data_IF_740510934168
#
_entry.id   IF_740510934168
#
_cell.length_a   1.000
_cell.length_b   1.000
_cell.length_c   1.000
_cell.angle_alpha   90.00
_cell.angle_beta   90.00
_cell.angle_gamma   90.00
#
_symmetry.space_group_name_H-M   'P 1'
#
loop_
_entity.id
_entity.type
_entity.pdbx_description
1 polymer ?
#
# COMPACT_ATOMS: atom_id res chain seq x y z
N UNK A 1 -39.61 -21.74 -42.31
CA UNK A 1 -38.50 -21.30 -42.72
C UNK A 1 -38.93 -20.21 -41.96
N UNK A 2 -39.67 -18.96 -42.04
CA UNK A 2 -39.96 -17.78 -41.53
C UNK A 2 -40.15 -18.35 -39.74
N UNK A 3 -40.71 -19.10 -39.14
CA UNK A 3 -41.33 -19.14 -37.50
C UNK A 3 -39.54 -19.59 -36.90
N UNK A 4 -39.10 -20.18 -37.67
CA UNK A 4 -37.39 -20.64 -37.17
C UNK A 4 -36.67 -19.50 -36.89
N UNK A 5 -36.20 -18.47 -37.81
CA UNK A 5 -36.01 -17.00 -37.86
C UNK A 5 -36.20 -16.55 -36.28
N UNK A 6 -37.38 -16.73 -36.13
CA UNK A 6 -38.35 -15.74 -35.29
C UNK A 6 -37.69 -16.29 -34.20
N UNK A 7 -37.87 -17.43 -33.62
CA UNK A 7 -37.17 -18.20 -32.62
C UNK A 7 -36.06 -17.67 -31.97
N UNK A 8 -35.09 -18.08 -33.70
CA UNK A 8 -33.77 -17.58 -33.06
C UNK A 8 -33.19 -16.26 -32.97
N UNK A 9 -34.29 -15.18 -33.53
CA UNK A 9 -34.22 -14.67 -33.47
C UNK A 9 -34.46 -13.81 -31.89
N UNK A 10 -35.17 -14.44 -31.41
CA UNK A 10 -36.06 -13.92 -29.69
C UNK A 10 -34.89 -14.94 -28.93
N UNK A 11 -34.25 -15.35 -29.79
CA UNK A 11 -33.16 -16.58 -28.47
C UNK A 11 -31.97 -15.34 -27.93
N UNK A 12 -31.83 -15.10 -28.89
CA UNK A 12 -30.37 -14.12 -29.72
C UNK A 12 -30.74 -12.73 -29.03
N UNK A 13 -31.65 -12.41 -28.71
CA UNK A 13 -32.21 -11.08 -27.97
C UNK A 13 -32.26 -11.31 -26.43
N UNK A 14 -32.71 -12.45 -26.03
CA UNK A 14 -32.74 -12.96 -24.68
C UNK A 14 -31.54 -13.15 -24.20
N UNK A 15 -30.40 -13.75 -24.73
CA UNK A 15 -28.78 -14.13 -24.49
C UNK A 15 -28.25 -12.97 -24.19
N UNK A 16 -28.24 -11.28 -25.28
CA UNK A 16 -27.72 -10.10 -25.05
C UNK A 16 -28.49 -9.42 -23.79
N UNK A 17 -29.99 -9.70 -23.23
CA UNK A 17 -30.47 -9.35 -22.38
C UNK A 17 -30.02 -9.24 -21.12
N UNK A 18 -29.82 -10.74 -21.00
CA UNK A 18 -29.07 -11.56 -20.18
C UNK A 18 -27.70 -11.32 -19.46
N UNK A 19 -27.06 -11.19 -20.54
CA UNK A 19 -25.26 -10.58 -20.69
C UNK A 19 -25.34 -9.31 -20.16
N UNK A 20 -26.49 -7.95 -20.39
CA UNK A 20 -26.69 -7.02 -20.16
C UNK A 20 -26.90 -6.48 -18.46
N UNK A 21 -28.03 -7.88 -18.29
CA UNK A 21 -28.10 -8.06 -16.64
C UNK A 21 -26.91 -8.34 -15.42
N UNK A 22 -26.39 -9.37 -15.81
CA UNK A 22 -25.08 -9.66 -15.41
C UNK A 22 -24.20 -8.57 -14.98
N UNK A 23 -23.76 -8.02 -16.12
CA UNK A 23 -22.75 -6.83 -15.69
C UNK A 23 -23.90 -5.93 -14.97
N UNK A 24 -24.62 -5.70 -14.98
CA UNK A 24 -25.40 -4.55 -13.58
C UNK A 24 -25.35 -5.23 -12.30
N UNK A 25 -25.71 -6.76 -12.03
CA UNK A 25 -25.84 -6.88 -11.09
C UNK A 25 -24.33 -7.42 -10.73
N UNK A 26 -22.96 -7.44 -11.45
CA UNK A 26 -22.02 -7.29 -10.81
C UNK A 26 -21.66 -6.41 -10.36
N UNK A 27 -22.54 -4.53 -10.82
CA UNK A 27 -22.08 -3.55 -10.19
C UNK A 27 -23.01 -3.56 -9.11
N UNK A 28 -24.14 -3.96 -9.08
CA UNK A 28 -24.70 -3.98 -7.69
C UNK A 28 -24.53 -4.46 -6.59
N UNK A 29 -23.60 -5.79 -6.46
CA UNK A 29 -23.44 -6.75 -5.59
C UNK A 29 -22.07 -5.89 -5.11
N UNK A 30 -20.93 -5.11 -5.71
CA UNK A 30 -19.75 -4.28 -5.69
C UNK A 30 -20.46 -3.18 -4.78
N UNK A 31 -21.56 -2.26 -4.90
CA UNK A 31 -22.35 -1.93 -3.98
C UNK A 31 -22.67 -2.16 -2.49
N UNK A 32 -23.45 -3.45 -3.12
CA UNK A 32 -24.06 -3.68 -1.73
C UNK A 32 -23.04 -4.40 -0.72
N UNK A 33 -21.64 -4.92 -0.66
CA UNK A 33 -21.00 -5.28 -0.03
C UNK A 33 -19.88 -3.62 0.55
N UNK A 34 -20.19 -2.83 0.33
CA UNK A 34 -19.94 -1.73 1.12
C UNK A 34 -19.49 -2.11 2.64
N UNK A 35 -19.13 -2.88 2.71
CA UNK A 35 -18.59 -3.41 4.58
C UNK A 35 -17.59 -2.69 4.86
N UNK A 36 -17.49 -2.17 6.30
CA UNK A 36 -16.53 -1.27 6.46
C UNK A 36 -15.66 -0.56 6.24
N UNK A 37 -16.05 1.04 5.78
CA UNK A 37 -14.62 1.84 5.21
C UNK A 37 -13.28 1.28 5.65
N UNK A 38 -12.41 1.27 4.70
CA UNK A 38 -11.49 1.02 5.02
C UNK A 38 -10.51 2.63 5.80
N UNK A 39 -10.12 2.51 7.41
CA UNK A 39 -9.44 3.49 7.82
C UNK A 39 -7.46 3.07 7.82
N UNK A 40 -6.63 4.14 7.57
CA UNK A 40 -5.78 3.97 7.61
C UNK A 40 -4.86 5.09 8.79
N UNK A 41 -4.80 3.93 9.66
CA UNK A 41 -3.93 4.17 11.11
C UNK A 41 -2.95 5.53 11.15
N UNK A 42 -3.11 6.11 12.25
CA UNK A 42 -2.30 7.26 12.15
C UNK A 42 -1.76 7.03 12.85
N UNK A 43 -0.36 6.10 13.03
CA UNK A 43 0.74 5.71 13.73
C UNK A 43 1.69 6.54 13.36
N UNK A 44 1.88 7.38 12.45
CA UNK A 44 2.85 8.23 12.39
C UNK A 44 2.72 9.66 13.19
N UNK A 45 1.27 9.70 13.92
CA UNK A 45 0.92 11.24 14.44
C UNK A 45 1.03 10.28 16.21
N UNK A 46 0.99 9.54 16.37
CA UNK A 46 1.50 8.73 17.47
C UNK A 46 2.54 8.15 17.97
N UNK A 47 3.54 8.43 17.00
CA UNK A 47 4.99 8.38 17.17
C UNK A 47 5.61 9.81 16.95
N UNK A 48 4.63 11.13 16.64
CA UNK A 48 5.17 12.24 16.58
C UNK A 48 4.91 12.50 18.09
N UNK A 49 3.51 12.80 18.83
CA UNK A 49 3.42 13.20 19.77
C UNK A 49 4.55 12.21 21.01
N UNK A 50 4.38 11.11 20.38
CA UNK A 50 5.70 10.58 21.59
C UNK A 50 6.62 10.98 21.68
N UNK A 51 7.44 11.39 20.82
CA UNK A 51 8.91 11.68 20.63
C UNK A 51 9.06 13.47 20.55
N UNK A 52 7.57 14.19 20.77
CA UNK A 52 7.89 15.68 20.93
C UNK A 52 7.81 15.35 22.67
N UNK A 53 6.69 14.38 23.29
CA UNK A 53 6.54 15.18 24.48
C UNK A 53 7.14 13.98 25.26
N UNK A 54 7.87 12.54 25.06
CA UNK A 54 8.12 12.06 25.58
C UNK A 54 7.22 10.66 27.16
N UNK A 55 5.60 11.30 26.58
CA UNK A 55 5.11 10.42 27.37
C UNK A 55 4.75 9.12 27.57
N UNK A 56 5.06 8.49 28.75
CA UNK A 56 5.12 7.36 29.02
C UNK A 56 3.75 6.34 28.47
N UNK A 57 2.44 6.96 28.55
CA UNK A 57 1.38 6.73 28.25
C UNK A 57 0.87 6.22 26.80
N UNK A 58 1.33 6.93 25.79
CA UNK A 58 1.96 6.88 24.72
C UNK A 58 2.38 5.82 24.11
N UNK A 59 3.86 5.60 24.95
CA UNK A 59 5.10 4.14 24.44
C UNK A 59 3.96 3.06 24.73
N UNK A 60 3.07 3.04 25.93
CA UNK A 60 2.78 2.21 26.57
C UNK A 60 1.81 1.58 25.34
N UNK A 61 0.80 2.83 24.48
CA UNK A 61 0.02 2.51 23.99
C UNK A 61 0.19 1.75 22.24
N UNK A 62 1.91 2.69 22.32
CA UNK A 62 2.88 2.29 21.02
C UNK A 62 2.55 0.61 21.18
N UNK A 63 3.50 0.00 22.12
CA UNK A 63 3.53 -1.29 22.82
C UNK A 63 2.36 -2.43 22.77
N UNK A 64 1.42 -1.71 23.24
CA UNK A 64 -0.19 -2.85 23.88
C UNK A 64 -0.90 -2.69 22.51
N UNK A 65 -1.59 -1.62 21.95
CA UNK A 65 -2.16 -1.50 20.78
C UNK A 65 -1.49 -1.69 19.38
N UNK A 66 -0.68 -1.40 19.24
CA UNK A 66 0.48 -1.57 18.14
C UNK A 66 1.61 -2.02 18.10
N UNK A 67 2.15 -3.17 18.77
CA UNK A 67 3.28 -4.01 18.95
C UNK A 67 3.85 -4.56 18.02
N UNK A 68 3.21 -4.97 16.39
CA UNK A 68 3.81 -5.18 15.29
C UNK A 68 4.17 -3.79 14.31
N UNK A 69 3.41 -2.72 14.60
CA UNK A 69 3.73 -1.37 14.06
C UNK A 69 5.42 -1.23 14.46
N UNK A 70 5.11 -1.07 16.10
CA UNK A 70 6.21 -0.37 16.88
C UNK A 70 7.42 -1.22 16.55
N UNK A 71 7.15 -2.57 16.87
CA UNK A 71 8.38 -3.34 16.10
C UNK A 71 8.92 -3.25 15.11
N UNK A 72 8.70 -3.24 13.93
CA UNK A 72 8.05 -3.05 12.63
C UNK A 72 8.62 -1.63 12.25
N UNK A 73 8.74 -0.70 13.28
CA UNK A 73 9.52 0.55 12.60
C UNK A 73 10.59 0.83 13.52
N UNK A 74 11.04 0.02 14.82
CA UNK A 74 11.99 0.23 15.30
C UNK A 74 12.96 -0.87 14.92
N UNK A 75 12.89 -1.95 14.62
CA UNK A 75 13.65 -2.76 13.87
C UNK A 75 13.97 -2.93 12.69
N UNK A 76 13.08 -3.45 11.81
CA UNK A 76 13.20 -3.24 10.29
C UNK A 76 13.11 -2.39 9.54
N UNK A 77 12.56 -0.76 10.19
CA UNK A 77 12.53 0.21 9.68
C UNK A 77 14.02 1.26 9.36
N UNK A 78 13.75 1.86 10.82
CA UNK A 78 14.73 2.42 11.10
C UNK A 78 15.79 1.79 11.95
N UNK A 79 15.92 0.58 12.00
CA UNK A 79 17.05 -0.55 12.52
C UNK A 79 17.97 0.14 13.52
N UNK A 80 17.30 0.64 14.71
CA UNK A 80 17.61 0.74 15.84
C UNK A 80 18.18 -0.08 17.14
N UNK A 81 17.86 -1.44 16.74
CA UNK A 81 17.99 -2.61 17.50
C UNK A 81 16.39 -2.96 17.93
N UNK A 82 16.99 -4.40 19.37
CA UNK A 82 15.60 -4.83 19.42
C UNK A 82 14.24 -3.39 19.97
N UNK A 83 13.06 -4.46 19.57
CA UNK A 83 12.27 -3.22 20.48
C UNK A 83 11.91 -3.44 21.98
N UNK A 84 12.38 -4.87 22.19
CA UNK A 84 12.03 -5.08 23.38
C UNK A 84 13.76 -4.45 24.80
N UNK A 85 14.54 -3.77 24.17
CA UNK A 85 15.73 -3.14 24.33
C UNK A 85 15.12 -2.21 25.73
N UNK A 86 15.63 -1.98 26.39
CA UNK A 86 15.64 -1.57 28.19
C UNK A 86 15.44 0.19 27.56
N UNK A 87 16.26 0.79 26.58
CA UNK A 87 16.65 2.34 26.30
C UNK A 87 16.48 2.26 25.06
N UNK A 88 15.14 1.65 24.14
CA UNK A 88 14.66 1.66 22.92
C UNK A 88 13.96 2.92 22.59
N UNK A 89 12.90 3.47 24.01
CA UNK A 89 12.65 4.55 23.72
C UNK A 89 13.19 5.60 23.43
N UNK A 90 14.55 5.91 24.54
CA UNK A 90 15.11 7.07 24.42
C UNK A 90 16.03 7.17 22.95
N UNK A 91 16.42 5.98 22.41
CA UNK A 91 17.10 5.41 21.35
C UNK A 91 15.87 6.67 20.42
N UNK A 92 14.87 6.00 20.01
CA UNK A 92 14.10 6.81 19.00
C UNK A 92 14.00 8.10 19.23
N UNK A 93 13.20 8.46 20.37
CA UNK A 93 13.51 9.61 20.54
C UNK A 93 14.46 10.42 20.41
N UNK A 94 15.91 10.39 20.58
CA UNK A 94 17.03 11.01 20.42
C UNK A 94 17.23 10.74 18.35
N UNK A 95 16.73 9.71 18.24
CA UNK A 95 16.73 9.81 16.51
C UNK A 95 15.99 10.64 16.04
N UNK A 96 14.41 10.46 16.64
CA UNK A 96 13.83 11.72 15.58
C UNK A 96 14.64 13.12 15.87
N UNK A 97 15.09 13.46 16.91
CA UNK A 97 15.60 14.60 17.35
C UNK A 97 16.23 14.95 16.27
N UNK A 98 16.84 14.91 15.07
CA UNK A 98 17.95 15.25 14.25
C UNK A 98 17.18 16.53 13.50
N UNK A 99 17.50 17.26 12.99
CA UNK A 99 17.22 18.81 12.51
C UNK A 99 15.95 18.15 11.48
N UNK A 100 16.94 17.14 10.29
CA UNK A 100 16.17 17.40 9.09
C UNK A 100 14.74 16.32 9.34
N UNK A 101 15.12 15.55 10.25
CA UNK A 101 13.45 14.57 10.11
C UNK A 101 12.55 15.29 11.41
N UNK A 102 12.83 16.06 12.17
CA UNK A 102 12.08 17.06 12.74
C UNK A 102 11.30 18.36 11.68
N UNK A 103 12.13 18.54 10.99
CA UNK A 103 11.51 19.29 9.59
C UNK A 103 10.56 18.46 9.05
N UNK A 104 10.61 17.36 8.73
CA UNK A 104 9.96 16.49 7.62
C UNK A 104 8.84 15.96 8.10
N UNK A 105 9.12 15.58 9.58
CA UNK A 105 8.04 15.22 10.34
C UNK A 105 6.82 16.43 10.31
N UNK A 106 7.29 17.43 10.72
CA UNK A 106 6.22 18.92 10.46
C UNK A 106 5.84 18.68 9.13
N UNK A 107 6.65 18.77 8.14
CA UNK A 107 5.81 18.56 6.97
C UNK A 107 5.05 17.82 6.39
N UNK A 108 5.22 16.57 6.39
CA UNK A 108 4.70 15.14 6.69
C UNK A 108 3.03 15.52 7.18
N UNK A 109 2.96 15.91 8.47
CA UNK A 109 1.77 16.42 9.82
C UNK A 109 1.27 17.56 8.28
N UNK A 110 1.46 18.52 7.75
CA UNK A 110 0.79 19.25 6.87
C UNK A 110 0.24 18.77 5.79
N UNK A 111 0.98 18.16 4.83
CA UNK A 111 0.42 17.91 3.46
C UNK A 111 -0.02 16.84 3.41
N UNK A 112 0.37 15.75 4.32
CA UNK A 112 -0.74 14.57 4.71
C UNK A 112 -1.47 14.59 6.06
N UNK A 113 -2.08 15.82 6.27
CA UNK A 113 -3.48 16.16 7.30
C UNK A 113 -4.76 15.03 7.13
N UNK A 114 -4.96 14.92 5.77
CA UNK A 114 -5.94 14.02 5.10
C UNK A 114 -5.62 13.31 4.73
N UNK A 115 -6.21 11.75 4.96
CA UNK A 115 -5.64 10.66 3.93
C UNK A 115 -7.40 10.06 3.03
N UNK A 116 -8.03 10.63 3.25
CA UNK A 116 -9.67 10.15 2.86
C UNK A 116 -9.37 9.43 1.57
N UNK A 117 -8.50 10.14 0.53
CA UNK A 117 -8.67 9.94 -0.53
C UNK A 117 -7.88 9.04 -0.92
N UNK A 118 -6.57 8.24 -0.25
CA UNK A 118 -5.96 7.08 -0.32
C UNK A 118 -6.99 5.90 0.51
N UNK A 119 -7.85 6.50 1.46
CA UNK A 119 -8.36 5.36 2.07
C UNK A 119 -9.55 4.57 1.31
N UNK A 120 -10.18 5.88 -0.02
CA UNK A 120 -11.16 5.38 -0.47
C UNK A 120 -11.12 5.06 -1.45
N UNK A 121 -9.53 4.93 -2.43
CA UNK A 121 -8.84 4.35 -3.13
C UNK A 121 -8.95 2.85 -3.11
N UNK A 122 -7.90 3.04 -1.87
CA UNK A 122 -7.61 1.26 -1.52
C UNK A 122 -8.69 0.51 -0.87
N UNK A 123 -9.86 0.99 -0.38
CA UNK A 123 -11.16 0.59 -0.17
C UNK A 123 -11.41 -0.34 -1.33
N UNK A 124 -11.89 0.83 -2.55
CA UNK A 124 -12.17 0.12 -3.58
C UNK A 124 -11.14 -0.86 -4.27
N UNK A 125 -9.95 -0.55 -4.39
CA UNK A 125 -8.98 -2.09 -4.50
C UNK A 125 -8.99 -2.84 -4.38
N UNK A 126 -9.23 -2.77 -2.72
CA UNK A 126 -9.36 -4.28 -2.02
C UNK A 126 -10.69 -5.02 -2.11
N UNK A 127 -12.09 -4.06 -2.09
CA UNK A 127 -12.92 -4.66 -2.75
C UNK A 127 -13.06 -5.74 -3.42
N UNK A 128 -12.38 -4.96 -4.63
CA UNK A 128 -12.37 -5.55 -6.05
C UNK A 128 -11.35 -6.85 -5.97
N UNK A 129 -10.28 -7.38 -4.88
CA UNK A 129 -9.58 -8.42 -4.61
C UNK A 129 -10.82 -9.49 -3.70
N UNK A 130 -11.88 -8.74 -2.87
CA UNK A 130 -12.62 -9.88 -2.08
C UNK A 130 -13.61 -10.30 -2.87
N UNK A 131 -13.59 -9.44 -3.89
CA UNK A 131 -14.89 -10.20 -5.06
C UNK A 131 -14.37 -11.33 -5.89
N UNK A 132 -13.39 -11.26 -6.21
CA UNK A 132 -12.14 -12.52 -7.00
C UNK A 132 -12.02 -13.05 -5.73
N UNK A 133 -11.23 -13.05 -5.06
CA UNK A 133 -11.21 -14.54 -3.44
C UNK A 133 -11.66 -14.01 -2.39
N UNK A 134 -12.88 -14.70 -2.41
CA UNK A 134 -13.54 -15.12 -0.89
C UNK A 134 -12.88 -14.93 -0.10
N UNK A 135 -11.96 -15.66 0.41
CA UNK A 135 -10.75 -15.90 1.29
C UNK A 135 -10.12 -15.00 1.36
N UNK A 136 -10.12 -13.85 0.58
CA UNK A 136 -9.17 -12.51 0.72
C UNK A 136 -9.50 -11.68 1.86
N UNK A 137 -8.69 -11.84 2.52
CA UNK A 137 -8.67 -10.68 3.86
C UNK A 137 -8.05 -9.10 4.06
N UNK A 138 -8.72 -8.01 3.81
CA UNK A 138 -8.58 -6.87 3.64
C UNK A 138 -7.24 -6.67 4.95
N UNK A 139 -6.12 -6.24 4.40
CA UNK A 139 -4.87 -5.66 5.66
C UNK A 139 -5.34 -4.70 6.48
N UNK A 140 -4.81 -4.77 7.37
CA UNK A 140 -5.20 -3.43 8.56
C UNK A 140 -3.83 -2.87 7.54
N UNK A 141 -4.42 -1.41 7.53
CA UNK A 141 -3.09 -0.08 7.10
C UNK A 141 -3.10 0.86 8.21
N UNK A 142 -1.47 1.37 8.06
CA UNK A 142 -1.00 2.45 8.84
C UNK A 142 -0.32 3.56 8.37
N UNK A 143 -0.28 4.68 8.81
CA UNK A 143 0.76 6.08 8.12
C UNK A 143 2.05 5.43 9.08
N UNK A 144 3.21 5.70 8.61
CA UNK A 144 4.33 6.01 9.52
C UNK A 144 5.41 6.71 8.80
N UNK A 145 6.35 7.31 9.58
CA UNK A 145 7.77 7.86 8.73
C UNK A 145 9.31 7.27 8.69
N UNK A 146 9.73 6.55 8.05
CA UNK A 146 10.64 5.93 8.03
C UNK A 146 11.80 6.57 8.10
N UNK A 147 12.02 7.70 8.11
CA UNK A 147 13.27 8.74 7.64
C UNK A 147 13.88 8.19 6.45
N UNK A 148 13.19 8.37 5.30
CA UNK A 148 13.37 7.72 4.49
C UNK A 148 13.92 6.35 3.90
N UNK A 149 14.07 5.42 4.93
CA UNK A 149 14.64 4.07 4.47
C UNK A 149 13.22 3.29 3.61
N UNK A 150 12.67 3.14 3.51
CA UNK A 150 11.22 2.10 3.44
C UNK A 150 10.08 2.95 2.98
N UNK A 151 9.62 2.59 1.64
CA UNK A 151 8.52 3.34 0.76
C UNK A 151 6.90 2.13 1.35
N UNK A 152 6.82 1.63 1.46
CA UNK A 152 5.99 0.62 1.95
C UNK A 152 6.17 -0.84 2.78
N UNK A 153 5.77 -0.68 4.00
CA UNK A 153 5.95 -2.09 4.69
C UNK A 153 5.07 -3.19 4.67
N UNK A 154 5.47 -4.17 4.55
CA UNK A 154 4.34 -5.27 4.24
C UNK A 154 4.14 -6.58 5.36
N UNK A 155 3.68 -6.63 6.13
CA UNK A 155 3.55 -7.80 7.34
C UNK A 155 2.25 -8.62 6.31
N UNK A 156 2.33 -10.23 7.49
CA UNK A 156 1.32 -11.01 7.44
C UNK A 156 -0.28 -10.37 7.32
N UNK A 157 -0.71 -9.67 7.65
CA UNK A 157 -1.98 -8.72 7.55
C UNK A 157 -2.01 -7.71 7.93
N UNK A 158 -0.77 -6.78 7.55
CA UNK A 158 -0.60 -5.27 7.82
C UNK A 158 -0.01 -4.65 6.56
N UNK A 159 -0.45 -3.36 6.65
CA UNK A 159 0.45 -2.53 5.63
C UNK A 159 1.24 -1.25 5.96
N UNK A 160 1.97 -0.52 5.81
CA UNK A 160 2.73 0.74 6.22
C UNK A 160 3.09 1.69 5.51
N UNK A 161 2.68 2.50 5.50
CA UNK A 161 2.57 3.35 4.54
C UNK A 161 3.37 4.44 5.08
N UNK A 162 4.60 4.70 4.42
CA UNK A 162 5.94 5.85 5.07
C UNK A 162 6.01 6.88 4.17
N UNK A 163 4.92 7.81 5.00
CA UNK A 163 4.37 9.19 4.32
C UNK A 163 5.66 10.36 3.81
N UNK A 164 6.77 9.65 4.38
CA UNK A 164 7.84 10.68 4.02
C UNK A 164 9.07 10.19 2.56
N UNK A 165 7.93 9.46 2.24
CA UNK A 165 8.70 8.70 0.70
C UNK A 165 7.85 9.28 -0.19
N UNK A 166 6.55 10.13 -0.18
CA UNK A 166 5.99 10.26 -0.67
C UNK A 166 5.71 12.21 -0.98
N UNK A 167 6.28 12.73 -0.40
CA UNK A 167 6.46 14.34 -0.13
C UNK A 167 6.89 14.92 -1.27
N UNK A 168 6.87 14.19 -2.96
CA UNK A 168 6.67 14.91 -3.85
C UNK A 168 8.43 14.69 -4.88
N UNK A 169 8.45 14.85 -5.40
CA UNK A 169 10.07 14.82 -6.69
C UNK A 169 10.67 15.98 -6.42
N UNK A 170 10.21 16.91 -6.53
CA UNK A 170 11.08 18.50 -5.75
C UNK A 170 11.35 18.79 -4.37
N UNK A 171 10.75 17.97 -3.07
CA UNK A 171 10.93 17.85 -1.86
C UNK A 171 12.46 18.07 -1.39
N UNK A 172 12.70 19.15 -1.11
CA UNK A 172 14.12 19.62 -0.72
C UNK A 172 15.25 18.51 -0.38
N UNK A 173 14.55 17.74 0.52
CA UNK A 173 15.39 16.92 1.36
C UNK A 173 16.35 15.89 0.44
N UNK A 174 15.03 14.94 -0.16
CA UNK A 174 15.10 14.50 -1.67
C UNK A 174 16.73 14.60 -2.49
N UNK A 175 16.41 15.57 -2.63
CA UNK A 175 17.67 16.74 -3.67
C UNK A 175 18.85 15.91 -3.02
N UNK A 176 19.03 15.86 -1.62
CA UNK A 176 20.16 15.53 -0.89
C UNK A 176 20.74 13.93 -0.88
N UNK A 177 19.58 12.74 -0.34
CA UNK A 177 19.61 12.16 -0.54
C UNK A 177 19.20 10.84 -1.46
N UNK A 178 18.63 11.50 -2.59
CA UNK A 178 18.00 10.03 -3.97
C UNK A 178 18.60 10.95 -5.02
N UNK A 179 18.66 10.35 -5.95
CA UNK A 179 18.50 10.16 -7.70
C UNK A 179 17.61 10.96 -7.92
N UNK A 180 17.67 11.65 -9.53
CA UNK A 180 16.53 12.48 -9.84
C UNK A 180 15.43 11.07 -10.84
N UNK A 181 15.78 9.87 -11.35
CA UNK A 181 15.46 9.25 -11.17
C UNK A 181 13.99 8.42 -9.89
N UNK A 182 14.92 8.38 -9.01
CA UNK A 182 14.46 7.55 -7.98
C UNK A 182 13.00 8.33 -7.15
N UNK A 183 13.55 9.98 -7.18
CA UNK A 183 12.55 11.12 -6.80
C UNK A 183 11.53 11.51 -8.05
N UNK A 184 11.78 10.76 -9.40
CA UNK A 184 10.23 10.83 -9.98
C UNK A 184 9.86 9.74 -9.45
N UNK A 185 9.15 8.82 -8.63
CA UNK A 185 8.41 7.75 -8.51
C UNK A 185 7.82 8.32 -6.34
N UNK A 186 8.72 9.30 -6.03
CA UNK A 186 8.49 9.89 -4.28
C UNK A 186 7.20 10.39 -4.50
N UNK A 187 6.27 10.26 -5.36
CA UNK A 187 4.57 11.07 -5.34
C UNK A 187 3.42 10.92 -4.68
N UNK A 188 3.12 11.65 -4.38
CA UNK A 188 1.67 11.17 -3.40
C UNK A 188 1.37 10.35 -4.25
N UNK A 189 0.50 10.44 -5.37
CA UNK A 189 -0.28 9.43 -6.53
C UNK A 189 0.43 8.14 -6.59
N UNK A 190 1.43 7.73 -6.37
CA UNK A 190 2.15 6.34 -6.30
C UNK A 190 1.86 5.61 -4.72
N UNK A 191 0.99 6.11 -4.10
CA UNK A 191 0.87 5.53 -2.42
C UNK A 191 -0.19 4.17 -2.52
N UNK A 192 -1.21 4.47 -3.38
CA UNK A 192 -2.06 3.51 -3.36
C UNK A 192 -1.58 2.40 -4.65
N UNK A 193 -0.85 2.89 -5.20
CA UNK A 193 -0.24 1.71 -6.53
C UNK A 193 1.05 0.81 -5.67
N UNK A 194 1.70 1.74 -5.24
CA UNK A 194 2.76 0.89 -4.39
C UNK A 194 2.70 0.07 -2.93
N UNK A 195 1.41 0.25 -2.49
CA UNK A 195 0.49 -0.40 -1.44
C UNK A 195 0.45 -1.71 -1.94
N UNK A 196 -0.68 -2.08 -3.21
CA UNK A 196 -1.33 -3.04 -3.47
C UNK A 196 0.10 -3.45 -4.10
N UNK A 197 1.32 -3.06 -4.90
CA UNK A 197 2.28 -3.35 -5.58
C UNK A 197 2.61 -4.23 -4.32
N UNK A 198 3.49 -3.91 -3.46
CA UNK A 198 3.63 -4.39 -2.24
C UNK A 198 3.29 -5.96 -1.89
N UNK A 199 2.26 -5.25 -1.70
CA UNK A 199 0.75 -6.02 -0.81
C UNK A 199 0.88 -7.78 -1.49
N UNK A 200 0.27 -7.35 -3.03
CA UNK A 200 0.54 -8.92 -3.81
C UNK A 200 1.90 -9.36 -4.16
N UNK A 201 2.85 -8.68 -4.15
CA UNK A 201 3.96 -9.52 -4.52
C UNK A 201 4.67 -10.20 -2.97
N UNK A 202 4.10 -9.89 -1.72
CA UNK A 202 3.98 -10.53 -0.93
C UNK A 202 2.93 -12.07 -0.59
N UNK A 203 1.89 -11.59 -1.12
CA UNK A 203 0.80 -12.81 -0.91
C UNK A 203 0.89 -13.46 -2.09
N UNK A 204 1.27 -13.01 -3.46
CA UNK A 204 2.03 -13.89 -4.43
C UNK A 204 3.21 -14.09 -5.08
N UNK A 205 4.02 -14.89 -4.07
CA UNK A 205 5.66 -14.97 -4.18
C UNK A 205 5.59 -15.80 -5.86
N UNK A 206 6.61 -15.15 -6.62
CA UNK A 206 7.04 -16.35 -7.39
C UNK A 206 7.05 -17.44 -7.36
N UNK A 207 6.61 -18.18 -8.11
CA UNK A 207 6.13 -19.79 -7.54
C UNK A 207 7.59 -20.80 -7.31
N UNK A 208 7.92 -21.16 -5.87
CA UNK A 208 8.66 -21.86 -5.26
C UNK A 208 8.71 -23.22 -6.17
N UNK A 209 9.04 -22.73 -7.19
CA UNK A 209 9.54 -23.98 -8.57
C UNK A 209 11.13 -23.95 -7.76
N UNK A 210 11.75 -25.42 -7.05
CA UNK A 210 13.36 -25.87 -6.90
C UNK A 210 14.22 -25.34 -8.25
N UNK A 211 14.00 -24.68 -9.07
CA UNK A 211 14.62 -24.05 -10.08
C UNK A 211 15.07 -22.95 -9.80
N UNK A 212 16.36 -22.25 -9.76
CA UNK A 212 16.44 -20.79 -9.92
C UNK A 212 15.76 -20.10 -11.20
N UNK A 213 14.85 -19.18 -10.76
CA UNK A 213 14.07 -18.13 -11.50
C UNK A 213 15.03 -17.38 -12.55
N UNK A 214 14.48 -17.74 -14.11
CA UNK A 214 15.23 -16.68 -14.96
C UNK A 214 14.89 -15.38 -14.42
N UNK A 215 15.67 -14.26 -14.86
CA UNK A 215 15.81 -13.12 -15.84
C UNK A 215 14.17 -13.29 -15.73
N UNK A 216 13.94 -13.57 -16.92
CA UNK A 216 12.74 -13.33 -17.83
C UNK A 216 11.31 -14.06 -16.83
N UNK A 217 11.65 -15.42 -15.95
CA UNK A 217 10.56 -15.54 -15.22
C UNK A 217 9.83 -14.52 -14.42
N UNK A 218 10.97 -14.20 -13.33
CA UNK A 218 10.73 -12.86 -12.27
C UNK A 218 10.04 -11.28 -13.36
N UNK A 219 10.65 -11.12 -14.77
CA UNK A 219 9.72 -9.91 -15.25
C UNK A 219 8.98 -10.19 -15.60
N UNK A 220 8.36 -11.29 -15.88
CA UNK A 220 6.60 -11.80 -16.11
C UNK A 220 6.05 -11.74 -14.82
N UNK A 221 6.21 -11.85 -13.52
CA UNK A 221 5.70 -12.29 -12.31
C UNK A 221 5.50 -10.72 -12.61
N UNK A 222 6.82 -9.91 -12.29
CA UNK A 222 6.23 -8.93 -12.07
C UNK A 222 5.25 -8.02 -12.67
N UNK A 223 5.51 -8.29 -14.59
CA UNK A 223 4.38 -7.95 -15.00
C UNK A 223 2.74 -8.26 -14.58
N UNK A 224 2.66 -8.88 -14.58
CA UNK A 224 1.51 -9.90 -13.57
C UNK A 224 0.82 -9.20 -12.60
N UNK A 225 1.88 -8.66 -11.55
CA UNK A 225 1.06 -8.19 -10.79
C UNK A 225 0.84 -6.37 -11.14
N UNK A 226 1.98 -6.23 -11.92
CA UNK A 226 1.31 -4.83 -12.18
C UNK A 226 0.09 -4.41 -13.04
N UNK A 227 0.08 -5.87 -13.31
CA UNK A 227 -1.50 -5.72 -14.48
C UNK A 227 -2.30 -5.52 -13.82
N UNK A 228 -2.38 -6.53 -12.74
CA UNK A 228 -3.43 -6.66 -11.46
C UNK A 228 -3.58 -5.07 -10.88
N UNK A 229 -2.57 -4.93 -10.43
CA UNK A 229 -2.35 -3.16 -10.28
C UNK A 229 -3.39 -2.37 -10.65
N UNK A 230 -3.21 -2.38 -11.85
CA UNK A 230 -3.52 -1.55 -13.05
C UNK A 230 -4.90 -1.58 -13.15
N UNK A 231 -4.81 -3.07 -13.27
CA UNK A 231 -6.99 -3.15 -13.41
C UNK A 231 -7.51 -2.62 -11.60
N UNK A 232 -6.74 -2.98 -10.61
CA UNK A 232 -7.37 -2.44 -9.30
C UNK A 232 -7.46 -1.05 -9.21
N UNK A 233 -6.43 -0.33 -10.06
CA UNK A 233 -6.82 0.90 -9.64
C UNK A 233 -7.54 1.72 -10.72
N UNK A 234 -8.12 0.96 -11.94
CA UNK A 234 -8.18 1.77 -13.51
C UNK A 234 -7.32 2.69 -14.03
N UNK A 235 -5.90 2.17 -13.81
CA UNK A 235 -4.63 2.97 -14.09
C UNK A 235 -4.02 2.15 -15.32
N UNK A 236 -3.87 2.28 -16.72
CA UNK A 236 -3.00 2.05 -17.15
C UNK A 236 -1.73 1.43 -16.97
N UNK A 237 -1.19 0.22 -17.37
CA UNK A 237 -0.19 -0.38 -16.86
C UNK A 237 1.03 0.44 -17.56
N UNK A 238 1.36 1.15 -18.91
CA UNK A 238 2.07 1.96 -19.04
C UNK A 238 2.72 2.91 -18.45
N UNK A 239 2.21 2.89 -17.13
CA UNK A 239 2.40 4.28 -16.44
C UNK A 239 3.12 3.91 -15.35
N UNK A 240 3.76 2.63 -15.37
CA UNK A 240 3.79 1.48 -14.10
C UNK A 240 5.25 1.45 -14.24
N UNK A 241 6.54 2.25 -14.50
CA UNK A 241 7.89 1.92 -14.43
C UNK A 241 8.17 0.58 -13.29
N UNK A 242 8.75 -0.19 -13.57
CA UNK A 242 8.72 -1.41 -12.70
C UNK A 242 10.01 -0.74 -11.88
N UNK A 243 9.61 -0.76 -10.47
CA UNK A 243 10.85 -0.32 -10.22
C UNK A 243 12.22 -0.72 -9.99
N UNK A 244 13.51 -0.28 -9.99
CA UNK A 244 14.72 -1.02 -10.15
C UNK A 244 14.79 -1.88 -9.49
N UNK A 245 15.97 -3.28 -10.24
CA UNK A 245 16.29 -4.10 -9.52
C UNK A 245 16.89 -3.80 -8.32
N UNK A 246 17.46 -2.61 -8.37
CA UNK A 246 17.95 -2.32 -7.05
C UNK A 246 17.77 -1.72 -5.83
N UNK A 247 15.64 -1.44 -5.82
CA UNK A 247 14.59 -1.40 -4.88
C UNK A 247 14.42 -2.71 -4.70
N UNK A 248 14.97 -4.15 -5.14
CA UNK A 248 14.54 -5.51 -4.92
C UNK A 248 15.55 -6.25 -4.16
N UNK A 249 16.85 -5.19 -3.86
CA UNK A 249 17.57 -5.91 -2.98
C UNK A 249 17.82 -5.33 -1.74
N UNK A 250 17.05 -5.45 -1.11
CA UNK A 250 16.87 -4.86 0.77
C UNK A 250 16.66 -6.26 1.75
#
# INVERSE_FOLDING_TARGET
>A
MKRLRYILSTLMVCSLAICMAACQFDRNLIKENAGKDLHIIRYDRMVDDYVNTGNVALWQRMNTEFPRETRALIEDVLHLGRADNEDIDDSLIAYYKDPILVQLRMDISRKFEDLSVYEKALSCAFKRLEAEDKNFVTPKIYAQNSAFNQSIVVGDSLIGISLDKYMGADYPAYKKYFYENQRATMEPSRIVQDCLYFYLNQQFPPTRLRIRHTLGQWLIHQGKIAWVVAQLTNKSCLLYTSPSPRDATL
#
